data_IF_298825311477
#
_entry.id   IF_298825311477
#
_cell.length_a   1.000
_cell.length_b   1.000
_cell.length_c   1.000
_cell.angle_alpha   90.00
_cell.angle_beta   90.00
_cell.angle_gamma   90.00
#
_symmetry.space_group_name_H-M   'P 1'
#
loop_
_entity.id
_entity.type
_entity.pdbx_description
1 polymer ?
#
# COMPACT_ATOMS: atom_id res chain seq x y z
N UNK A 1 42.78 -22.20 -40.07
CA UNK A 1 42.07 -22.53 -39.26
C UNK A 1 40.86 -21.28 -38.76
N UNK A 2 39.52 -21.22 -39.38
CA UNK A 2 38.56 -20.29 -38.95
C UNK A 2 38.20 -20.60 -37.74
N UNK A 3 38.69 -20.15 -36.79
CA UNK A 3 37.76 -19.49 -35.16
C UNK A 3 36.54 -19.49 -35.35
N UNK A 4 35.52 -20.89 -34.87
CA UNK A 4 33.89 -21.09 -35.02
C UNK A 4 33.93 -20.45 -33.45
N UNK A 5 33.69 -18.77 -33.12
CA UNK A 5 33.73 -18.27 -32.29
C UNK A 5 32.41 -17.79 -32.49
N UNK A 6 31.22 -18.48 -33.10
CA UNK A 6 29.78 -18.11 -32.64
C UNK A 6 29.07 -18.36 -31.62
N UNK A 7 29.34 -19.40 -31.04
CA UNK A 7 28.49 -19.93 -29.99
C UNK A 7 28.66 -20.03 -28.71
N UNK A 8 29.96 -19.56 -28.30
CA UNK A 8 30.20 -19.32 -26.97
C UNK A 8 29.21 -17.61 -26.20
N UNK A 9 30.03 -16.82 -27.60
CA UNK A 9 28.78 -15.78 -27.44
C UNK A 9 27.86 -15.14 -26.91
N UNK A 10 26.97 -16.14 -27.92
CA UNK A 10 25.80 -16.30 -28.16
C UNK A 10 25.15 -16.80 -26.59
N UNK A 11 26.00 -17.57 -26.18
CA UNK A 11 25.82 -18.31 -24.71
C UNK A 11 25.62 -17.58 -23.64
N UNK A 12 26.75 -16.54 -23.79
CA UNK A 12 27.02 -15.31 -22.55
C UNK A 12 25.99 -14.44 -22.34
N UNK A 13 25.68 -13.82 -24.46
CA UNK A 13 24.70 -12.77 -24.32
C UNK A 13 23.30 -13.69 -23.61
N UNK A 14 22.78 -14.80 -23.70
CA UNK A 14 21.64 -15.45 -23.18
C UNK A 14 21.80 -15.36 -21.99
N UNK A 15 23.02 -15.83 -21.29
CA UNK A 15 22.80 -16.07 -20.15
C UNK A 15 23.04 -14.52 -18.97
N UNK A 16 23.31 -13.38 -19.31
CA UNK A 16 23.50 -12.21 -19.24
C UNK A 16 21.41 -11.70 -19.43
N UNK A 17 20.96 -11.79 -20.49
CA UNK A 17 19.74 -11.75 -20.43
C UNK A 17 18.99 -12.35 -19.73
N UNK A 18 19.19 -13.54 -18.87
CA UNK A 18 18.08 -13.81 -18.52
C UNK A 18 18.39 -13.44 -16.71
N UNK A 19 19.57 -13.21 -16.26
CA UNK A 19 19.83 -12.64 -15.26
C UNK A 19 19.67 -11.22 -14.96
N UNK A 20 19.16 -10.26 -16.52
CA UNK A 20 18.26 -9.50 -16.11
C UNK A 20 16.87 -9.10 -16.09
N UNK A 21 16.35 -10.21 -17.22
CA UNK A 21 15.09 -10.28 -16.65
C UNK A 21 14.78 -10.61 -15.17
N UNK A 22 15.93 -12.25 -14.39
CA UNK A 22 15.44 -12.07 -13.20
C UNK A 22 15.46 -11.13 -12.54
N UNK A 23 16.74 -10.59 -12.66
CA UNK A 23 16.71 -8.84 -11.67
C UNK A 23 15.26 -8.01 -11.64
N UNK A 24 15.06 -7.90 -12.99
CA UNK A 24 13.61 -6.98 -13.25
C UNK A 24 12.80 -7.67 -12.53
N UNK A 25 12.27 -8.81 -12.59
CA UNK A 25 11.76 -9.67 -12.42
C UNK A 25 11.46 -9.30 -10.56
N UNK A 26 12.36 -9.82 -10.09
CA UNK A 26 13.12 -9.16 -8.72
C UNK A 26 12.40 -8.31 -7.91
N UNK A 27 12.83 -6.85 -8.58
CA UNK A 27 13.13 -5.79 -8.46
C UNK A 27 11.57 -5.55 -8.55
N UNK A 28 10.83 -5.92 -9.47
CA UNK A 28 9.14 -5.54 -9.69
C UNK A 28 8.18 -6.17 -7.98
N UNK A 29 8.50 -7.00 -8.43
CA UNK A 29 7.74 -7.97 -7.24
C UNK A 29 8.14 -7.23 -5.84
N UNK A 30 9.34 -7.22 -5.54
CA UNK A 30 10.12 -6.79 -4.08
C UNK A 30 9.36 -5.54 -3.97
N UNK A 31 9.39 -4.90 -5.05
CA UNK A 31 8.43 -3.11 -5.01
C UNK A 31 6.98 -3.37 -4.90
N UNK A 32 6.23 -4.21 -4.97
CA UNK A 32 5.05 -4.29 -5.06
C UNK A 32 4.57 -4.63 -3.48
N UNK A 33 5.46 -5.80 -3.24
CA UNK A 33 5.76 -6.36 -1.96
C UNK A 33 5.60 -5.23 -0.66
N UNK A 34 6.91 -4.40 -0.45
CA UNK A 34 7.47 -3.23 0.02
C UNK A 34 6.16 -1.81 0.04
N UNK A 35 5.50 -1.94 -1.34
CA UNK A 35 4.64 -0.98 -1.00
C UNK A 35 3.31 -1.54 -0.50
N UNK A 36 2.81 -2.76 -0.81
CA UNK A 36 1.80 -3.13 0.31
C UNK A 36 1.59 -3.42 1.56
N UNK A 37 3.01 -3.52 2.26
CA UNK A 37 3.82 -3.70 3.33
C UNK A 37 3.37 -2.48 4.52
N UNK A 38 4.50 -1.50 3.65
CA UNK A 38 4.05 -0.17 3.98
C UNK A 38 3.59 1.25 3.86
N UNK A 39 2.58 0.74 2.97
CA UNK A 39 1.69 1.93 2.60
C UNK A 39 0.04 1.45 2.19
N UNK A 40 -1.01 2.58 2.83
CA UNK A 40 -2.15 2.57 2.34
C UNK A 40 -2.30 3.79 1.25
N UNK A 41 -3.00 2.90 0.60
CA UNK A 41 -2.95 3.75 -0.74
C UNK A 41 -4.69 4.51 -0.63
N UNK A 42 -4.90 5.55 -1.00
CA UNK A 42 -5.90 6.24 -0.67
C UNK A 42 -6.18 6.93 -2.47
N UNK A 43 -7.26 6.30 -3.27
CA UNK A 43 -8.14 6.83 -4.07
C UNK A 43 -8.48 8.13 -4.17
N UNK A 44 -8.19 9.12 -4.94
CA UNK A 44 -8.48 10.15 -4.27
C UNK A 44 -8.75 11.09 -6.11
N UNK A 45 -9.91 10.00 -6.97
CA UNK A 45 -10.07 10.18 -8.47
C UNK A 45 -8.77 9.93 -9.42
N UNK A 46 -7.86 10.33 -10.04
CA UNK A 46 -6.70 10.24 -10.71
C UNK A 46 -5.79 10.15 -9.76
N UNK A 47 -5.71 10.88 -8.69
CA UNK A 47 -4.55 10.75 -7.55
C UNK A 47 -4.35 9.99 -7.03
N UNK A 48 -3.47 9.19 -6.37
CA UNK A 48 -2.94 8.10 -5.84
C UNK A 48 -2.40 8.78 -4.55
N UNK A 49 -2.87 8.98 -3.55
CA UNK A 49 -2.22 9.62 -2.02
C UNK A 49 -1.58 8.19 -1.23
N UNK A 50 -0.82 8.30 -0.41
CA UNK A 50 -0.19 7.37 0.40
C UNK A 50 -0.48 7.54 1.61
N UNK A 51 -0.74 6.97 2.57
CA UNK A 51 -0.63 6.63 4.45
C UNK A 51 0.71 5.65 4.39
N UNK A 52 1.53 6.43 5.52
CA UNK A 52 2.20 4.94 5.96
C UNK A 52 2.09 4.38 6.62
N UNK A 53 2.19 3.04 7.33
CA UNK A 53 1.57 2.02 8.37
C UNK A 53 2.95 2.28 9.21
N UNK A 54 2.41 2.64 10.45
CA UNK A 54 3.44 2.47 11.58
C UNK A 54 4.19 1.67 11.80
N UNK A 55 5.59 1.52 11.80
CA UNK A 55 6.90 0.22 12.04
C UNK A 55 6.49 -0.92 12.88
N UNK A 56 5.29 -0.64 13.80
CA UNK A 56 5.51 -1.29 14.86
C UNK A 56 3.88 -1.71 14.41
N UNK A 57 3.20 -1.65 13.09
CA UNK A 57 2.06 -1.99 12.64
C UNK A 57 2.06 -3.54 11.64
N UNK A 58 1.51 -4.13 11.72
CA UNK A 58 1.04 -5.37 10.45
C UNK A 58 -0.08 -5.02 9.83
N UNK A 59 -0.09 -5.06 8.45
CA UNK A 59 -1.42 -5.11 8.05
C UNK A 59 -2.03 -6.43 7.93
N UNK A 60 -3.15 -6.26 8.45
CA UNK A 60 -4.33 -7.70 8.75
C UNK A 60 -5.05 -7.40 7.23
N UNK A 61 -5.74 -7.18 6.63
CA UNK A 61 -6.68 -6.72 5.71
C UNK A 61 -5.35 -6.44 4.18
N UNK A 62 -5.80 -7.63 2.99
CA UNK A 62 -5.51 -7.41 1.23
C UNK A 62 -5.40 -6.07 1.28
N UNK A 63 -4.03 -5.28 0.44
CA UNK A 63 -3.58 -4.55 -0.49
C UNK A 63 -4.90 -3.93 -1.04
N UNK A 64 -5.86 -5.21 -2.10
CA UNK A 64 -7.15 -4.80 -2.86
C UNK A 64 -7.91 -3.97 -1.93
N UNK A 65 -8.31 -4.45 -0.52
CA UNK A 65 -9.31 -3.79 0.13
C UNK A 65 -9.28 -2.49 0.01
N UNK A 66 -8.07 -1.51 -0.19
CA UNK A 66 -8.02 -0.05 -0.05
C UNK A 66 -8.81 0.51 -1.46
N UNK A 67 -9.50 -0.23 -2.51
CA UNK A 67 -10.29 0.16 -3.47
C UNK A 67 -11.51 -0.01 -3.02
N UNK A 68 -11.67 -0.86 -2.18
CA UNK A 68 -13.42 -0.54 -1.43
C UNK A 68 -12.97 0.15 0.13
N UNK A 69 -12.04 1.22 0.40
CA UNK A 69 -12.01 1.75 1.25
C UNK A 69 -12.06 1.54 2.57
N UNK A 70 -11.39 -0.13 2.56
CA UNK A 70 -11.02 -0.81 4.05
C UNK A 70 -9.72 -0.95 4.22
N UNK A 71 -8.85 -0.55 5.49
CA UNK A 71 -7.82 -1.45 5.42
C UNK A 71 -7.63 -1.30 7.46
N UNK A 72 -7.24 -2.73 7.76
CA UNK A 72 -7.20 -3.01 8.91
C UNK A 72 -5.57 -3.27 9.31
N UNK A 73 -5.10 -2.92 10.60
CA UNK A 73 -3.67 -2.64 10.77
C UNK A 73 -4.10 -3.20 12.44
N UNK A 74 -3.07 -4.09 12.75
CA UNK A 74 -2.44 -4.82 14.15
C UNK A 74 -1.48 -4.08 14.64
N UNK A 75 -1.91 -3.20 15.81
CA UNK A 75 -0.17 -2.44 16.16
C UNK A 75 0.05 -3.10 17.63
N UNK A 76 1.42 -3.61 17.33
CA UNK A 76 2.16 -4.44 17.81
C UNK A 76 2.81 -3.41 19.04
N UNK A 77 2.17 -2.38 19.21
CA UNK A 77 2.74 -0.82 20.49
C UNK A 77 1.41 -0.40 21.13
N UNK A 78 1.90 0.74 21.76
CA UNK A 78 0.29 1.40 22.33
C UNK A 78 -0.11 2.20 21.48
N UNK A 79 -1.08 2.49 21.96
CA UNK A 79 -2.42 3.55 20.74
C UNK A 79 -1.38 4.89 20.40
N UNK A 80 -0.98 5.37 21.36
CA UNK A 80 -0.27 6.96 21.82
C UNK A 80 0.84 6.79 20.62
N UNK A 81 1.42 5.37 20.67
CA UNK A 81 3.07 5.10 19.85
C UNK A 81 2.56 5.60 18.40
N UNK A 82 1.37 4.67 18.30
CA UNK A 82 0.83 4.54 16.79
C UNK A 82 -0.22 6.12 16.20
N UNK A 83 -0.57 6.63 17.14
CA UNK A 83 -1.23 8.27 17.23
C UNK A 83 -0.35 9.27 16.78
N UNK A 84 0.77 9.45 17.37
CA UNK A 84 1.99 10.15 17.15
C UNK A 84 2.62 9.67 16.29
N UNK A 85 2.75 8.69 15.70
CA UNK A 85 3.16 8.68 14.34
C UNK A 85 2.49 8.97 13.67
N UNK A 86 0.96 8.65 13.59
CA UNK A 86 0.17 8.90 12.27
C UNK A 86 0.29 10.22 12.34
N UNK A 87 0.11 11.10 13.77
CA UNK A 87 -0.06 12.23 13.75
C UNK A 87 1.40 13.34 13.07
N UNK A 88 2.32 12.25 13.25
CA UNK A 88 3.80 13.00 12.44
C UNK A 88 3.82 13.21 10.97
N UNK A 89 2.89 11.76 10.57
CA UNK A 89 3.19 11.65 8.96
C UNK A 89 1.74 12.47 8.32
N UNK A 90 1.11 12.57 8.86
CA UNK A 90 -0.21 13.27 8.69
C UNK A 90 0.21 14.86 8.50
N UNK A 91 0.98 15.28 9.17
CA UNK A 91 1.44 17.12 9.32
C UNK A 91 2.62 16.94 8.50
N UNK A 92 3.86 15.69 7.61
CA UNK A 92 4.37 15.80 7.04
C UNK A 92 3.76 15.69 5.53
N UNK A 93 2.49 15.13 5.31
CA UNK A 93 1.82 15.17 4.24
C UNK A 93 0.79 16.35 4.16
N UNK A 94 1.06 17.24 4.77
CA UNK A 94 0.02 18.19 4.47
C UNK A 94 -1.44 17.86 5.01
N UNK A 95 -1.91 16.45 5.88
CA UNK A 95 -3.02 16.11 6.35
C UNK A 95 -3.06 16.56 7.35
N UNK A 96 -5.30 16.74 8.20
CA UNK A 96 -5.62 17.21 9.32
C UNK A 96 -5.64 16.01 9.90
N UNK A 97 -4.76 15.59 11.08
CA UNK A 97 -5.06 14.52 12.17
C UNK A 97 -5.36 14.66 13.20
N UNK A 98 -6.91 14.42 13.60
CA UNK A 98 -7.56 14.61 14.88
C UNK A 98 -7.79 13.15 15.65
N UNK A 99 -7.11 13.46 16.87
CA UNK A 99 -7.18 12.01 17.62
C UNK A 99 -8.18 12.07 18.91
N UNK A 100 -8.80 10.93 18.90
CA UNK A 100 -9.20 10.52 20.26
C UNK A 100 -9.22 10.02 21.40
N UNK A 101 -9.77 9.36 22.40
CA UNK A 101 -9.62 8.23 22.87
C UNK A 101 -9.41 6.88 22.56
N UNK A 102 -10.17 6.43 21.36
CA UNK A 102 -10.65 5.21 20.58
C UNK A 102 -10.60 5.82 19.50
N UNK A 103 -10.34 6.59 18.59
CA UNK A 103 -10.60 7.13 17.14
C UNK A 103 -9.75 7.79 16.57
N UNK A 104 -9.38 7.86 15.60
CA UNK A 104 -8.18 8.51 14.75
C UNK A 104 -8.91 9.01 13.78
N UNK A 105 -8.98 10.44 13.04
CA UNK A 105 -9.60 11.13 12.21
C UNK A 105 -8.05 11.52 10.88
N UNK A 106 -7.93 11.28 9.95
CA UNK A 106 -7.51 11.89 9.43
C UNK A 106 -7.91 12.92 7.80
N UNK A 107 -8.11 13.91 7.81
CA UNK A 107 -8.85 14.73 6.77
C UNK A 107 -7.72 15.25 5.79
N UNK A 108 -8.09 14.46 4.61
CA UNK A 108 -6.49 14.70 3.63
C UNK A 108 -7.20 15.87 2.45
N UNK A 109 -8.43 15.89 2.31
CA UNK A 109 -9.13 17.05 1.81
C UNK A 109 -10.31 17.59 2.32
N UNK A 110 -11.10 18.51 2.14
CA UNK A 110 -12.63 18.87 2.14
C UNK A 110 -13.41 17.70 1.40
N UNK A 111 -14.42 16.87 2.67
CA UNK A 111 -15.22 15.75 2.20
C UNK A 111 -14.19 14.37 2.11
N UNK A 112 -12.91 14.29 2.18
CA UNK A 112 -12.32 12.55 2.07
C UNK A 112 -11.57 12.86 3.02
N UNK A 113 -11.51 12.10 4.46
CA UNK A 113 -10.95 11.57 5.40
C UNK A 113 -11.02 10.30 5.52
N UNK A 114 -10.31 9.59 6.41
CA UNK A 114 -9.96 8.54 6.83
C UNK A 114 -10.47 8.29 8.17
N UNK A 115 -11.41 7.79 8.77
CA UNK A 115 -12.09 7.34 10.18
C UNK A 115 -11.54 6.04 10.51
N UNK A 116 -10.21 5.97 11.96
CA UNK A 116 -9.64 4.69 12.37
C UNK A 116 -10.38 4.59 13.61
N UNK A 117 -10.96 3.57 13.72
CA UNK A 117 -11.31 2.73 14.87
C UNK A 117 -10.46 1.98 15.92
N UNK A 118 -10.03 2.19 16.99
CA UNK A 118 -9.40 1.08 18.24
C UNK A 118 -10.51 -0.03 18.66
N UNK A 119 -10.12 -1.47 18.11
CA UNK A 119 -10.75 -2.84 18.31
C UNK A 119 -9.83 -3.41 19.30
N UNK A 120 -9.60 -3.06 20.33
CA UNK A 120 -8.30 -4.02 20.99
C UNK A 120 -6.98 -3.57 20.64
N UNK A 121 -6.23 -4.09 20.02
CA UNK A 121 -4.70 -4.20 18.96
C UNK A 121 -5.45 -3.73 17.71
N UNK A 122 -6.44 -3.90 17.05
CA UNK A 122 -6.46 -3.51 15.88
C UNK A 122 -6.94 -1.88 15.52
N UNK A 123 -6.42 -1.09 14.70
CA UNK A 123 -6.88 -0.24 14.10
C UNK A 123 -7.65 -0.28 12.83
N UNK A 124 -8.55 -0.12 12.83
CA UNK A 124 -9.72 -0.60 11.36
C UNK A 124 -9.74 0.71 11.20
N UNK A 125 -9.24 1.11 9.71
CA UNK A 125 -9.64 2.02 8.94
C UNK A 125 -10.42 2.35 7.79
N UNK A 126 -10.97 2.92 7.84
CA UNK A 126 -12.37 3.17 6.42
C UNK A 126 -12.56 4.46 6.25
N UNK A 127 -12.94 4.60 4.51
CA UNK A 127 -12.74 6.00 3.66
C UNK A 127 -13.67 5.44 3.13
N UNK A 128 -14.17 6.40 1.79
CA UNK A 128 -14.44 5.91 0.78
C UNK A 128 -13.91 6.58 -0.30
N UNK A 129 -13.23 6.08 -1.13
CA UNK A 129 -12.74 5.78 -2.36
C UNK A 129 -13.14 6.31 -3.46
N UNK A 130 -12.45 7.50 -4.09
CA UNK A 130 -12.58 7.84 -5.22
C UNK A 130 -12.19 7.38 -6.33
N UNK A 131 -12.86 6.77 -7.23
CA UNK A 131 -11.94 5.65 -8.04
C UNK A 131 -12.39 6.43 -9.31
N UNK A 132 -10.90 6.20 -10.53
CA UNK A 132 -11.03 6.27 -11.79
C UNK A 132 -12.10 5.12 -12.29
N UNK A 133 -12.65 5.70 -13.76
CA UNK A 133 -13.59 4.15 -14.39
C UNK A 133 -12.65 2.86 -14.42
N UNK A 134 -11.80 2.68 -15.05
CA UNK A 134 -10.93 1.70 -15.22
C UNK A 134 -10.74 0.55 -13.56
N UNK A 135 -10.89 1.46 -12.37
CA UNK A 135 -10.69 0.30 -10.83
C UNK A 135 -12.15 0.19 -10.28
N UNK A 136 -13.18 0.94 -10.90
CA UNK A 136 -14.84 0.64 -10.31
C UNK A 136 -14.91 -0.44 -10.38
N UNK A 137 -14.72 -1.41 -11.55
CA UNK A 137 -15.22 -3.00 -12.06
C UNK A 137 -14.35 -3.48 -10.91
N UNK A 138 -13.27 -3.75 -10.60
CA UNK A 138 -12.64 -3.95 -9.52
C UNK A 138 -13.25 -4.19 -8.47
N UNK A 139 -13.31 -3.12 -8.00
CA UNK A 139 -14.25 -2.54 -6.38
C UNK A 139 -15.28 -3.38 -6.59
N UNK A 140 -16.19 -3.44 -7.24
CA UNK A 140 -17.62 -3.65 -7.50
C UNK A 140 -17.34 -5.51 -7.34
N UNK A 141 -16.43 -5.95 -8.30
CA UNK A 141 -15.90 -7.82 -8.22
C UNK A 141 -15.44 -7.81 -6.75
N UNK A 142 -15.10 -7.11 -5.57
CA UNK A 142 -14.20 -7.03 -4.70
C UNK A 142 -15.76 -7.47 -3.36
N UNK A 143 -16.49 -5.90 -3.46
CA UNK A 143 -17.14 -5.81 -2.83
C UNK A 143 -18.09 -7.36 -3.10
N UNK A 144 -18.57 -7.88 -3.69
CA UNK A 144 -19.49 -9.26 -4.36
C UNK A 144 -18.92 -10.49 -3.73
N UNK A 145 -17.62 -10.21 -3.60
CA UNK A 145 -17.15 -11.51 -2.22
C UNK A 145 -17.02 -11.32 -1.08
N UNK A 146 -17.14 -10.38 -0.76
CA UNK A 146 -17.59 -9.86 0.99
C UNK A 146 -18.69 -9.87 1.38
N UNK A 147 -19.43 -10.52 0.86
CA UNK A 147 -21.06 -10.78 0.42
C UNK A 147 -20.99 -12.43 0.59
#
# INVERSE_FOLDING_TARGET
MKAVSGNRAGFAGLVILLVLIVGLVGVYFGNQWFNQRYYIKLFDGDKIRLIDIPPFAERVTSAEHELVGICDINIGTSKDQSNNFLKSMCNSYGYLCTVGENDIKIEIRRQYYIEGKYEGNFLKLRWTPVLPEKLKARAEALNKKSE
#
